data_IF_052129974372
#
_entry.id   IF_052129974372
#
_cell.length_a   1.000
_cell.length_b   1.000
_cell.length_c   1.000
_cell.angle_alpha   90.00
_cell.angle_beta   90.00
_cell.angle_gamma   90.00
#
_symmetry.space_group_name_H-M   'P 1'
#
loop_
_entity.id
_entity.type
_entity.pdbx_description
1 polymer ?
#
# COMPACT_ATOMS: atom_id res chain seq x y z
N UNK A 1 -28.80 32.63 4.06
CA UNK A 1 -29.14 31.43 4.50
C UNK A 1 -28.49 30.02 4.02
N UNK A 2 -27.63 30.53 2.65
CA UNK A 2 -26.71 29.72 2.60
C UNK A 2 -25.26 29.39 2.98
N UNK A 3 -25.08 30.55 4.15
CA UNK A 3 -23.68 30.14 4.84
C UNK A 3 -23.56 29.10 5.32
N UNK A 4 -24.50 28.55 6.53
CA UNK A 4 -24.13 27.52 7.21
C UNK A 4 -23.95 26.12 6.10
N UNK A 5 -24.96 26.32 5.23
CA UNK A 5 -24.37 24.78 4.26
C UNK A 5 -23.14 24.78 3.39
N UNK A 6 -22.89 26.01 3.12
CA UNK A 6 -21.50 26.32 2.32
C UNK A 6 -20.56 26.35 3.44
N UNK A 7 -20.32 26.49 4.59
CA UNK A 7 -18.87 26.79 5.60
C UNK A 7 -19.38 25.02 6.00
N UNK A 8 -20.25 24.64 6.43
CA UNK A 8 -20.15 22.89 6.36
C UNK A 8 -19.48 22.09 5.30
N UNK A 9 -19.56 22.48 3.82
CA UNK A 9 -19.12 21.80 2.98
C UNK A 9 -17.70 22.34 3.20
N UNK A 10 -17.37 23.17 2.70
CA UNK A 10 -15.85 23.85 3.23
C UNK A 10 -15.12 22.65 4.09
N UNK A 11 -15.63 22.92 5.11
CA UNK A 11 -14.89 22.10 6.30
C UNK A 11 -14.92 20.53 6.04
N UNK A 12 -16.01 19.90 5.32
CA UNK A 12 -15.99 18.45 4.74
C UNK A 12 -14.95 18.22 3.94
N UNK A 13 -14.97 19.04 3.10
CA UNK A 13 -13.76 19.15 2.01
C UNK A 13 -12.30 19.35 2.42
N UNK A 14 -11.87 19.86 3.46
CA UNK A 14 -10.75 20.09 3.59
C UNK A 14 -10.56 19.08 4.42
N UNK A 15 -11.32 18.71 5.01
CA UNK A 15 -10.67 17.51 5.99
C UNK A 15 -10.36 16.33 5.00
N UNK A 16 -11.18 16.00 3.90
CA UNK A 16 -11.60 14.94 2.77
C UNK A 16 -10.03 15.28 1.87
N UNK A 17 -9.58 16.16 1.66
CA UNK A 17 -8.84 17.07 1.13
C UNK A 17 -6.96 16.26 2.01
N UNK A 18 -7.16 16.91 3.20
CA UNK A 18 -6.43 16.33 3.89
C UNK A 18 -5.91 14.47 3.94
N UNK A 19 -7.38 13.83 4.58
CA UNK A 19 -7.22 12.59 4.42
C UNK A 19 -6.43 12.05 3.19
N UNK A 20 -6.74 12.24 1.84
CA UNK A 20 -6.57 12.22 0.35
C UNK A 20 -4.91 12.47 0.07
N UNK A 21 -4.32 13.66 0.89
CA UNK A 21 -3.45 13.54 0.67
C UNK A 21 -2.46 13.20 1.26
N UNK A 22 -3.14 12.65 2.61
CA UNK A 22 -1.89 11.56 3.54
C UNK A 22 -1.60 10.26 2.75
N UNK A 23 -3.29 9.83 2.61
CA UNK A 23 -3.52 8.14 1.74
C UNK A 23 -2.01 8.56 0.47
N UNK A 24 -2.69 9.37 -0.10
CA UNK A 24 -1.23 9.62 -1.13
C UNK A 24 -0.07 9.50 -1.00
N UNK A 25 0.24 10.23 -0.07
CA UNK A 25 2.29 10.32 0.85
C UNK A 25 2.65 9.09 1.03
N UNK A 26 1.91 8.30 1.37
CA UNK A 26 1.80 6.80 2.37
C UNK A 26 2.38 6.07 0.74
N UNK A 27 1.39 6.34 0.14
CA UNK A 27 1.40 5.16 -1.13
C UNK A 27 2.80 5.30 -1.79
N UNK A 28 3.19 7.00 -1.94
CA UNK A 28 4.51 7.52 -2.82
C UNK A 28 5.86 7.01 -1.44
N UNK A 29 5.44 6.42 -0.47
CA UNK A 29 6.73 6.63 0.54
C UNK A 29 7.41 4.78 0.06
N UNK A 30 8.43 4.95 -0.31
CA UNK A 30 9.31 3.63 0.16
C UNK A 30 8.89 2.74 0.99
N UNK A 31 8.07 1.77 1.12
CA UNK A 31 8.25 0.62 1.99
C UNK A 31 8.79 -0.23 2.68
N UNK A 32 10.04 -0.34 1.67
CA UNK A 32 11.40 -0.76 1.52
C UNK A 32 11.99 0.09 2.41
N UNK A 33 13.34 -0.26 3.53
CA UNK A 33 14.39 0.23 4.08
C UNK A 33 15.31 0.15 2.79
N UNK A 34 16.26 1.13 2.91
CA UNK A 34 17.37 0.97 1.95
C UNK A 34 18.13 -0.08 1.82
N UNK A 35 18.08 -0.75 2.97
CA UNK A 35 18.88 -1.74 2.72
C UNK A 35 18.53 -3.48 1.95
N UNK A 36 17.52 -2.85 1.17
CA UNK A 36 17.51 -4.68 0.06
C UNK A 36 17.57 -3.98 -1.19
N UNK A 37 18.34 -3.52 -1.73
CA UNK A 37 18.69 -2.35 -2.64
C UNK A 37 20.46 -3.43 -3.32
N UNK A 38 20.61 -4.41 -3.71
CA UNK A 38 22.17 -4.53 -4.12
C UNK A 38 22.17 -4.95 -5.23
N UNK A 39 23.31 -3.86 -6.04
CA UNK A 39 23.78 -3.36 -7.41
C UNK A 39 22.63 -2.64 -7.95
N UNK A 40 21.64 -1.79 -7.11
CA UNK A 40 20.70 -0.81 -7.76
C UNK A 40 19.68 -1.63 -8.17
N UNK A 41 19.69 -2.87 -7.78
CA UNK A 41 17.85 -3.45 -7.93
C UNK A 41 17.46 -3.98 -6.49
N UNK A 42 16.20 -3.76 -6.81
CA UNK A 42 15.12 -4.16 -4.83
C UNK A 42 15.37 -5.24 -5.18
N UNK A 43 15.43 -5.80 -3.83
CA UNK A 43 15.23 -7.51 -3.68
C UNK A 43 13.86 -7.79 -3.20
N UNK A 44 13.25 -8.95 -3.31
CA UNK A 44 12.08 -9.35 -2.40
C UNK A 44 12.79 -9.79 -0.86
N UNK A 45 11.83 -9.14 -0.40
CA UNK A 45 12.12 -9.93 1.36
C UNK A 45 11.83 -10.95 1.79
N UNK A 46 10.99 -11.72 0.73
CA UNK A 46 10.52 -13.25 1.05
C UNK A 46 11.31 -13.92 0.79
N UNK A 47 11.92 -14.13 -0.29
CA UNK A 47 12.41 -14.91 -1.03
C UNK A 47 14.41 -14.62 -1.63
N UNK A 48 14.27 -13.20 -1.41
CA UNK A 48 15.96 -12.94 -2.14
C UNK A 48 16.34 -12.79 -3.66
N UNK A 49 15.00 -12.92 -4.10
CA UNK A 49 15.03 -12.95 -5.46
C UNK A 49 14.79 -11.21 -6.20
N UNK A 50 15.73 -10.98 -7.03
CA UNK A 50 15.43 -9.50 -7.85
C UNK A 50 13.99 -9.52 -7.94
N UNK A 51 12.88 -8.21 -7.85
CA UNK A 51 11.73 -7.84 -7.98
C UNK A 51 11.81 -7.09 -9.62
N UNK A 52 11.09 -7.88 -10.06
CA UNK A 52 11.02 -7.26 -11.53
C UNK A 52 10.38 -5.79 -11.86
N UNK A 53 11.18 -5.48 -13.01
CA UNK A 53 10.91 -4.45 -13.45
C UNK A 53 9.38 -3.76 -13.51
N UNK A 54 8.72 -4.83 -14.12
CA UNK A 54 7.17 -4.42 -14.19
C UNK A 54 6.40 -4.36 -12.93
N UNK A 55 7.09 -5.03 -12.02
CA UNK A 55 6.32 -4.59 -10.61
C UNK A 55 6.14 -3.76 -10.00
N UNK A 56 7.78 -3.45 -9.74
CA UNK A 56 8.56 -2.03 -9.58
C UNK A 56 8.14 -0.72 -9.95
N UNK A 57 7.60 -0.84 -11.64
CA UNK A 57 7.08 0.20 -12.35
C UNK A 57 5.29 -0.03 -12.17
N UNK A 58 4.96 -0.71 -11.76
CA UNK A 58 3.37 -0.96 -11.01
C UNK A 58 3.22 -0.14 -9.80
N UNK A 59 3.78 -0.80 -9.08
CA UNK A 59 4.20 -0.60 -7.55
C UNK A 59 5.17 -0.01 -7.21
N UNK A 60 5.67 1.32 -7.64
CA UNK A 60 6.89 1.64 -6.89
C UNK A 60 7.53 1.63 -5.43
N UNK A 61 6.72 0.90 -4.65
CA UNK A 61 6.94 0.60 -3.14
C UNK A 61 6.91 -0.92 -2.93
N UNK A 62 6.79 -1.42 -3.90
CA UNK A 62 6.59 -3.21 -3.84
C UNK A 62 7.69 -3.47 -3.16
N UNK A 63 7.89 -4.38 -2.10
CA UNK A 63 8.54 -4.80 -0.87
C UNK A 63 9.10 -6.62 -1.36
N UNK A 64 7.95 -7.25 -1.82
CA UNK A 64 8.16 -8.58 -1.90
C UNK A 64 7.68 -8.87 -3.70
N UNK A 65 8.19 -9.65 -4.31
CA UNK A 65 7.90 -10.45 -5.75
C UNK A 65 6.58 -10.88 -6.20
N UNK A 66 5.68 -10.53 -7.04
CA UNK A 66 4.34 -11.05 -7.18
C UNK A 66 4.10 -12.44 -6.79
N UNK A 67 4.85 -13.19 -6.87
CA UNK A 67 4.67 -14.93 -6.28
C UNK A 67 4.96 -14.87 -4.62
N UNK A 68 5.42 -14.35 -4.38
CA UNK A 68 5.59 -14.44 -2.63
C UNK A 68 4.65 -13.09 -2.37
N UNK A 69 3.64 -12.64 -2.82
CA UNK A 69 2.29 -11.70 -2.21
C UNK A 69 1.55 -12.27 -3.14
N UNK A 70 1.69 -12.97 -4.01
CA UNK A 70 0.03 -13.94 -3.94
C UNK A 70 0.23 -14.88 -2.69
N UNK A 71 1.46 -15.94 -2.40
CA UNK A 71 1.48 -16.72 -1.62
C UNK A 71 0.82 -16.49 -0.61
N UNK A 72 1.17 -14.90 0.36
CA UNK A 72 1.17 -14.56 1.33
C UNK A 72 -0.78 -13.82 1.19
N UNK A 73 -1.52 -13.79 0.18
CA UNK A 73 -2.38 -13.49 0.04
C UNK A 73 -3.35 -15.04 -0.19
N UNK A 74 -2.39 -16.08 -0.52
CA UNK A 74 -3.60 -17.39 -0.41
C UNK A 74 -3.61 -17.69 1.36
N UNK A 75 -2.58 -17.23 1.79
CA UNK A 75 -2.21 -17.52 3.28
C UNK A 75 -3.09 -17.23 4.40
N UNK A 76 -3.42 -15.58 4.02
CA UNK A 76 -4.16 -14.93 4.59
C UNK A 76 -5.40 -15.20 4.21
N UNK A 77 -5.79 -15.74 3.23
CA UNK A 77 -7.49 -16.06 2.68
C UNK A 77 -7.74 -17.52 3.73
N UNK A 78 -6.92 -18.27 3.26
CA UNK A 78 -6.46 -19.24 4.80
C UNK A 78 -6.86 -19.42 5.82
N UNK A 79 -6.18 -18.30 6.32
CA UNK A 79 -6.29 -17.49 7.99
C UNK A 79 -7.59 -17.09 8.27
N UNK A 80 -8.19 -16.52 7.48
CA UNK A 80 -9.48 -15.75 7.51
C UNK A 80 -10.56 -16.72 7.63
N UNK A 81 -10.38 -17.69 6.81
CA UNK A 81 -11.44 -18.57 6.05
C UNK A 81 -11.79 -19.58 7.45
N UNK A 82 -10.22 -19.96 8.43
CA UNK A 82 -10.24 -20.50 9.05
C UNK A 82 -10.18 -20.00 10.64
N UNK A 83 -10.44 -18.46 10.81
CA UNK A 83 -10.83 -18.03 11.87
C UNK A 83 -11.65 -18.15 12.38
N UNK A 84 -11.84 -18.60 13.50
CA UNK A 84 -13.29 -18.79 14.74
C UNK A 84 -14.06 -16.99 14.68
N UNK A 85 -13.66 -15.87 14.31
CA UNK A 85 -14.37 -14.69 13.82
C UNK A 85 -14.48 -14.73 12.48
N UNK A 86 -14.61 -15.63 11.92
CA UNK A 86 -14.56 -14.49 10.01
C UNK A 86 -16.12 -14.44 10.02
N UNK A 87 -16.55 -13.47 9.11
CA UNK A 87 -18.14 -13.33 8.86
C UNK A 87 -18.89 -14.59 8.30
#
# INVERSE_FOLDING_TARGET
MADVIDQANDLADSERSALVRLQVARGQQPRVPPQHATDGRRICIDCGEPISHQRLAAVPNAVACTDCEAAAEHRDRHHRRRSPWAP
#
